data_IF_934564394650
#
_entry.id   IF_934564394650
#
_cell.length_a   1.000
_cell.length_b   1.000
_cell.length_c   1.000
_cell.angle_alpha   90.00
_cell.angle_beta   90.00
_cell.angle_gamma   90.00
#
_symmetry.space_group_name_H-M   'P 1'
#
loop_
_entity.id
_entity.type
_entity.pdbx_description
1 polymer ?
#
# COMPACT_ATOMS: atom_id res chain seq x y z
N UNK A 1 25.73 72.56 -5.79
CA UNK A 1 24.61 71.67 -5.96
C UNK A 1 24.78 70.48 -6.80
N UNK A 2 24.68 69.54 -5.67
CA UNK A 2 23.27 69.11 -5.56
C UNK A 2 23.68 68.02 -6.57
N UNK A 3 23.61 66.64 -6.69
CA UNK A 3 22.89 65.77 -6.58
C UNK A 3 23.67 64.10 -6.70
N UNK A 4 23.99 63.86 -5.51
CA UNK A 4 23.97 62.16 -5.20
C UNK A 4 22.97 61.38 -5.20
N UNK A 5 23.07 60.35 -6.09
CA UNK A 5 21.79 59.60 -6.23
C UNK A 5 22.69 57.82 -5.86
N UNK A 6 22.54 57.77 -4.89
CA UNK A 6 22.41 56.16 -4.29
C UNK A 6 21.79 55.40 -4.69
N UNK A 7 22.67 54.41 -5.61
CA UNK A 7 21.90 53.30 -5.60
C UNK A 7 21.43 52.00 -4.87
N UNK A 8 20.47 52.35 -4.29
CA UNK A 8 19.59 51.49 -3.19
C UNK A 8 19.38 49.93 -3.89
N UNK A 9 20.24 48.85 -3.39
CA UNK A 9 19.95 47.57 -2.53
C UNK A 9 18.79 46.75 -2.89
N UNK A 10 18.81 45.89 -3.99
CA UNK A 10 17.52 45.18 -4.26
C UNK A 10 17.66 43.97 -4.67
N UNK A 11 19.29 43.38 -3.83
CA UNK A 11 18.76 41.89 -4.21
C UNK A 11 19.05 40.68 -2.85
N UNK A 12 18.12 41.59 -2.05
CA UNK A 12 18.54 40.64 -0.65
C UNK A 12 17.33 39.64 -0.84
N UNK A 13 16.08 39.56 -1.22
CA UNK A 13 15.15 38.46 -0.91
C UNK A 13 14.75 37.28 -1.56
N UNK A 14 15.45 37.27 -3.04
CA UNK A 14 15.41 36.30 -3.47
C UNK A 14 15.96 34.89 -3.35
N UNK A 15 16.94 34.64 -2.76
CA UNK A 15 17.71 33.98 -2.28
C UNK A 15 17.47 32.72 -0.80
N UNK A 16 16.20 33.35 -0.21
CA UNK A 16 15.40 32.48 0.97
C UNK A 16 14.54 31.42 0.38
N UNK A 17 13.87 31.59 -0.78
CA UNK A 17 12.87 30.84 -1.67
C UNK A 17 13.45 29.62 -2.37
N UNK A 18 14.47 29.19 -2.59
CA UNK A 18 15.43 27.68 -3.48
C UNK A 18 15.87 27.71 -2.37
N UNK A 19 15.84 26.84 -0.90
CA UNK A 19 16.72 26.00 -0.13
C UNK A 19 15.75 25.08 0.04
N UNK A 20 14.29 25.03 0.09
CA UNK A 20 13.50 23.92 0.47
C UNK A 20 12.80 23.06 -0.28
N UNK A 21 12.88 22.37 -1.32
CA UNK A 21 12.16 21.63 -2.44
C UNK A 21 13.50 20.86 -2.80
N UNK A 22 13.85 20.07 -1.95
CA UNK A 22 14.82 18.92 -2.10
C UNK A 22 13.47 17.71 -2.37
N UNK A 23 13.75 17.16 -3.43
CA UNK A 23 12.55 16.05 -4.13
C UNK A 23 13.37 14.61 -2.91
N UNK A 24 12.09 14.53 -2.00
CA UNK A 24 12.03 13.76 -1.01
C UNK A 24 12.55 11.83 -1.54
N UNK A 25 12.34 11.52 -2.96
CA UNK A 25 12.82 10.89 -3.29
C UNK A 25 14.35 10.81 -4.06
N UNK A 26 15.15 11.60 -3.93
CA UNK A 26 16.66 11.76 -3.79
C UNK A 26 17.39 11.22 -2.77
N UNK A 27 16.59 11.94 -1.53
CA UNK A 27 17.33 11.08 -0.34
C UNK A 27 16.74 9.65 -0.05
N UNK A 28 15.84 9.28 -0.58
CA UNK A 28 15.92 7.97 -0.25
C UNK A 28 16.60 6.93 -1.08
N UNK A 29 16.95 7.37 -2.45
CA UNK A 29 17.78 6.14 -2.91
C UNK A 29 18.97 6.26 -2.09
N UNK A 30 19.45 7.00 -1.75
CA UNK A 30 20.94 7.08 -1.63
C UNK A 30 21.52 6.25 0.03
N UNK A 31 20.49 5.97 0.23
CA UNK A 31 20.88 4.59 1.34
C UNK A 31 20.53 3.29 1.09
N UNK A 32 21.63 2.26 1.21
CA UNK A 32 21.52 0.43 1.28
C UNK A 32 21.45 0.13 -0.14
N UNK A 33 20.55 0.91 -1.49
CA UNK A 33 20.36 0.13 -2.58
C UNK A 33 18.40 1.01 -2.65
N UNK A 34 18.32 1.93 -1.72
CA UNK A 34 16.75 2.54 -2.35
C UNK A 34 15.99 1.98 -2.12
N UNK A 35 14.82 1.90 -2.71
CA UNK A 35 13.49 0.77 -2.38
C UNK A 35 13.84 -0.20 -3.31
N UNK A 36 13.29 -1.63 -2.62
CA UNK A 36 13.87 -2.95 -3.49
C UNK A 36 11.91 -3.21 -3.78
N UNK A 37 11.87 -3.33 -4.82
CA UNK A 37 10.50 -4.17 -5.08
C UNK A 37 10.79 -6.02 -5.44
N UNK A 38 9.60 -6.27 -4.51
CA UNK A 38 9.33 -7.59 -4.84
C UNK A 38 8.33 -7.96 -5.88
N UNK A 39 8.50 -8.66 -6.86
CA UNK A 39 7.01 -8.41 -8.01
C UNK A 39 6.41 -9.77 -7.33
N UNK A 40 5.03 -9.45 -7.14
CA UNK A 40 4.41 -10.51 -7.43
C UNK A 40 4.59 -11.99 -8.25
N UNK A 41 4.41 -12.78 -7.98
CA UNK A 41 4.22 -14.04 -8.54
C UNK A 41 2.80 -14.08 -9.52
N UNK A 42 2.85 -13.89 -10.63
CA UNK A 42 1.44 -14.25 -11.95
C UNK A 42 0.28 -14.85 -10.60
N UNK A 43 0.49 -15.93 -10.07
CA UNK A 43 -0.22 -16.19 -9.20
C UNK A 43 -1.24 -15.77 -8.25
N UNK A 44 -0.33 -14.90 -7.54
CA UNK A 44 -0.53 -13.71 -6.58
C UNK A 44 -1.20 -12.74 -7.04
N UNK A 45 -2.35 -12.38 -6.15
CA UNK A 45 -3.10 -11.06 -6.70
C UNK A 45 -2.78 -10.27 -5.73
N UNK A 46 -2.08 -10.49 -4.48
CA UNK A 46 -2.03 -9.65 -3.46
C UNK A 46 -0.71 -8.51 -3.72
N UNK A 47 -0.52 -8.24 -5.23
CA UNK A 47 0.42 -7.03 -5.41
C UNK A 47 1.99 -7.10 -5.33
N UNK A 48 2.35 -6.46 -5.78
CA UNK A 48 4.04 -6.32 -5.52
C UNK A 48 4.33 -5.52 -3.64
N UNK A 49 5.58 -5.91 -3.17
CA UNK A 49 6.24 -5.72 -2.36
C UNK A 49 6.93 -4.86 -2.38
N UNK A 50 6.69 -3.45 -1.73
CA UNK A 50 7.87 -2.35 -2.06
C UNK A 50 8.81 -2.16 0.06
N UNK A 51 10.13 -2.41 -0.49
CA UNK A 51 10.36 -2.44 0.61
C UNK A 51 11.33 -0.85 0.82
N UNK A 52 11.68 -0.55 1.69
CA UNK A 52 12.43 0.51 2.27
C UNK A 52 13.54 1.25 3.25
N UNK A 53 14.43 1.01 2.16
CA UNK A 53 15.73 1.29 3.47
C UNK A 53 15.79 2.99 3.86
N UNK A 54 15.65 3.49 3.53
CA UNK A 54 15.17 4.95 4.12
C UNK A 54 14.67 4.58 5.65
N UNK A 55 13.29 3.67 5.27
CA UNK A 55 12.73 3.94 6.63
C UNK A 55 13.21 2.72 7.81
N UNK A 56 13.76 2.22 7.10
CA UNK A 56 14.54 1.10 7.88
C UNK A 56 16.11 1.48 8.92
N UNK A 57 16.86 1.65 7.74
CA UNK A 57 18.07 2.28 8.15
C UNK A 57 17.86 3.63 8.66
N UNK A 58 17.90 4.83 8.09
CA UNK A 58 17.55 5.88 8.77
C UNK A 58 16.74 6.67 9.76
N UNK A 59 15.47 5.80 9.47
CA UNK A 59 14.56 6.80 10.35
C UNK A 59 14.51 5.60 11.84
N UNK A 60 14.94 4.10 11.58
CA UNK A 60 14.35 3.22 12.80
C UNK A 60 15.95 2.89 13.01
N UNK A 61 17.04 3.33 12.47
CA UNK A 61 18.30 2.92 13.00
C UNK A 61 19.22 1.68 12.76
N UNK A 62 18.64 0.92 12.43
CA UNK A 62 19.03 -0.16 11.71
C UNK A 62 20.05 -0.37 10.85
N UNK A 63 21.44 -0.91 11.20
CA UNK A 63 22.73 -1.00 10.50
C UNK A 63 22.34 -2.13 9.80
N UNK A 64 23.07 -2.01 8.47
CA UNK A 64 23.52 -2.57 7.63
C UNK A 64 23.67 -4.68 7.64
N UNK A 65 24.49 -4.43 9.13
CA UNK A 65 24.56 -5.51 9.46
C UNK A 65 23.69 -6.45 10.59
N UNK A 66 22.48 -5.70 10.65
CA UNK A 66 21.14 -6.62 11.33
C UNK A 66 20.70 -6.99 9.73
N UNK A 67 20.83 -6.57 8.69
CA UNK A 67 19.65 -7.34 7.92
C UNK A 67 20.94 -8.49 6.87
N UNK A 68 22.00 -7.61 7.01
CA UNK A 68 22.94 -8.33 5.51
C UNK A 68 24.40 -8.98 6.40
N UNK A 69 24.84 -9.99 6.08
CA UNK A 69 24.20 -10.80 4.47
C UNK A 69 23.41 -12.17 5.17
N UNK A 70 22.85 -11.89 6.16
CA UNK A 70 22.50 -12.98 7.32
C UNK A 70 20.78 -13.19 6.76
N UNK A 71 20.13 -12.24 6.83
CA UNK A 71 19.03 -12.12 6.21
C UNK A 71 18.88 -12.06 4.77
N UNK A 72 19.36 -11.03 4.16
CA UNK A 72 19.13 -10.58 2.73
C UNK A 72 21.07 -11.04 2.69
N UNK A 73 21.42 -11.48 1.23
CA UNK A 73 22.71 -10.75 0.39
C UNK A 73 22.77 -9.75 0.23
N UNK A 74 24.31 -9.35 0.08
CA UNK A 74 24.46 -8.06 -0.35
C UNK A 74 23.83 -8.14 -1.93
N UNK A 75 23.89 -8.83 -3.27
CA UNK A 75 24.29 -9.58 -4.33
C UNK A 75 22.55 -9.22 -4.66
N UNK A 76 22.40 -8.40 -5.87
CA UNK A 76 21.23 -8.34 -6.77
C UNK A 76 21.08 -9.74 -6.81
N UNK A 77 19.92 -10.47 -6.23
CA UNK A 77 19.37 -11.79 -5.71
C UNK A 77 18.48 -11.63 -7.19
N UNK A 78 18.51 -12.64 -7.94
CA UNK A 78 17.59 -13.13 -8.67
C UNK A 78 16.04 -12.99 -8.03
N UNK A 79 15.03 -12.97 -8.70
CA UNK A 79 13.86 -13.63 -8.16
C UNK A 79 14.09 -15.06 -7.18
N UNK A 80 14.46 -15.64 -8.19
CA UNK A 80 14.33 -17.13 -7.51
C UNK A 80 15.81 -16.92 -6.28
N UNK A 81 16.94 -16.46 -6.25
CA UNK A 81 17.37 -16.20 -5.09
C UNK A 81 16.38 -15.44 -3.95
N UNK A 82 15.37 -14.41 -4.33
CA UNK A 82 14.70 -13.96 -2.91
C UNK A 82 13.13 -15.20 -2.79
N UNK A 83 13.20 -16.55 -3.16
CA UNK A 83 11.97 -17.12 -3.28
C UNK A 83 11.90 -17.36 -1.42
N UNK A 84 11.18 -16.82 -0.73
CA UNK A 84 10.43 -16.96 0.55
C UNK A 84 8.92 -16.93 0.13
N UNK A 85 8.07 -17.66 0.65
CA UNK A 85 7.13 -17.45 0.65
C UNK A 85 6.58 -16.52 1.89
N UNK A 86 4.73 -16.56 1.77
CA UNK A 86 4.34 -15.71 2.83
C UNK A 86 4.60 -16.83 4.30
N UNK A 87 4.76 -18.01 4.08
CA UNK A 87 4.80 -19.28 5.44
C UNK A 87 5.98 -19.26 5.86
N UNK A 88 7.30 -18.80 5.27
CA UNK A 88 8.76 -18.37 5.76
C UNK A 88 8.66 -17.36 6.44
N UNK A 89 7.68 -16.17 5.92
CA UNK A 89 7.89 -14.69 6.82
C UNK A 89 7.12 -15.14 8.52
N UNK A 90 5.91 -15.86 8.52
CA UNK A 90 5.36 -16.54 9.46
C UNK A 90 6.54 -17.66 10.26
N UNK A 91 7.18 -18.17 9.59
CA UNK A 91 8.04 -18.85 10.27
C UNK A 91 9.54 -18.37 10.47
N UNK A 92 9.51 -16.83 10.74
CA UNK A 92 10.27 -15.94 11.75
C UNK A 92 11.63 -15.72 10.31
N UNK A 93 11.42 -16.40 9.18
CA UNK A 93 12.48 -16.08 8.10
C UNK A 93 12.33 -14.73 7.30
N UNK A 94 13.15 -14.18 6.75
CA UNK A 94 13.38 -12.78 5.36
C UNK A 94 12.73 -11.28 6.28
N UNK A 95 11.64 -11.05 5.85
CA UNK A 95 10.89 -10.35 6.69
C UNK A 95 10.25 -10.66 7.99
N UNK A 96 10.46 -11.85 8.07
CA UNK A 96 9.58 -12.66 9.50
C UNK A 96 10.78 -12.25 10.82
N UNK A 97 12.56 -12.16 10.25
CA UNK A 97 12.92 -12.05 11.39
C UNK A 97 12.56 -10.84 12.62
N UNK A 98 11.99 -9.79 11.97
CA UNK A 98 11.68 -8.61 12.60
C UNK A 98 10.24 -8.44 12.90
N UNK A 99 9.21 -8.13 11.55
CA UNK A 99 8.22 -8.58 11.55
C UNK A 99 7.58 -10.07 12.21
N UNK A 100 7.64 -10.52 12.78
CA UNK A 100 6.76 -11.78 13.88
C UNK A 100 6.23 -11.42 15.18
N UNK A 101 5.90 -12.07 15.78
CA UNK A 101 4.52 -12.10 16.89
C UNK A 101 5.21 -12.56 18.15
N UNK A 102 6.13 -13.23 18.13
CA UNK A 102 7.30 -13.91 19.14
C UNK A 102 8.66 -12.65 18.89
N UNK A 103 9.20 -12.81 19.88
CA UNK A 103 9.82 -11.95 20.37
C UNK A 103 10.35 -10.03 19.30
N UNK A 104 9.39 -9.74 19.89
CA UNK A 104 9.89 -8.13 18.78
C UNK A 104 10.88 -8.01 19.03
N UNK A 105 11.31 -7.23 17.60
CA UNK A 105 12.74 -6.62 17.28
C UNK A 105 12.26 -4.91 17.04
N UNK A 106 12.46 -4.20 18.38
CA UNK A 106 12.63 -2.60 18.55
C UNK A 106 13.90 -2.35 17.92
N UNK A 107 12.85 -0.81 16.82
CA UNK A 107 13.70 0.37 16.63
C UNK A 107 14.66 0.39 17.43
N UNK A 108 16.43 0.58 17.38
CA UNK A 108 17.61 0.92 18.04
C UNK A 108 17.31 2.82 18.36
N UNK A 109 16.76 3.13 17.57
CA UNK A 109 16.26 5.02 17.49
C UNK A 109 15.14 5.23 18.10
N UNK A 110 13.92 4.38 18.26
CA UNK A 110 12.87 4.88 18.57
C UNK A 110 12.39 3.90 19.44
N UNK A 111 12.90 2.83 19.55
CA UNK A 111 12.18 1.81 20.67
C UNK A 111 10.68 1.07 19.98
N UNK A 112 10.10 1.66 19.17
CA UNK A 112 9.06 0.95 18.57
C UNK A 112 9.61 -0.88 18.28
N UNK A 113 8.87 -1.38 18.74
CA UNK A 113 8.87 -2.61 17.77
C UNK A 113 7.71 -2.79 16.80
N UNK A 114 8.29 -3.49 15.33
CA UNK A 114 8.09 -4.04 14.19
C UNK A 114 6.53 -4.50 14.34
N UNK A 115 5.53 -4.16 13.39
CA UNK A 115 3.93 -4.74 13.44
C UNK A 115 4.47 -6.08 12.85
N UNK A 116 3.83 -7.36 13.53
CA UNK A 116 4.13 -8.74 13.42
C UNK A 116 3.18 -8.77 11.65
N UNK A 117 3.61 -9.97 11.15
CA UNK A 117 2.99 -10.54 9.85
C UNK A 117 2.50 -12.05 9.91
N UNK A 118 1.09 -11.57 10.51
CA UNK A 118 0.31 -12.82 10.49
C UNK A 118 -0.89 -12.74 9.90
N UNK A 119 -1.28 -14.09 9.66
CA UNK A 119 -2.52 -14.62 8.84
C UNK A 119 -3.64 -14.35 10.07
N UNK A 120 -3.47 -14.05 11.62
CA UNK A 120 -4.66 -13.48 12.27
C UNK A 120 -4.70 -12.11 12.08
N UNK A 121 -3.74 -11.66 12.00
CA UNK A 121 -3.58 -9.79 11.78
C UNK A 121 -3.67 -9.47 10.55
N UNK A 122 -4.85 -9.57 9.41
CA UNK A 122 -5.17 -9.22 8.18
C UNK A 122 -5.00 -7.63 7.87
N UNK A 123 -4.87 -6.76 9.06
CA UNK A 123 -5.14 -5.42 8.79
C UNK A 123 -3.46 -4.75 8.55
N UNK A 124 -2.46 -5.87 8.01
CA UNK A 124 -1.54 -5.52 7.91
C UNK A 124 -0.58 -5.04 6.43
N UNK A 125 -1.41 -6.27 5.82
CA UNK A 125 -1.00 -6.66 4.04
C UNK A 125 -0.34 -5.63 4.19
N UNK A 126 -1.64 -4.39 3.74
CA UNK A 126 -1.29 -3.33 2.48
C UNK A 126 -0.05 -2.76 3.39
N UNK A 127 0.11 -2.98 4.30
CA UNK A 127 1.79 -2.04 4.69
C UNK A 127 3.13 -2.24 4.15
N UNK A 128 3.03 -3.63 3.48
CA UNK A 128 3.86 -3.92 2.04
C UNK A 128 3.52 -4.41 1.05
N UNK A 129 2.71 -4.41 0.85
CA UNK A 129 1.68 -5.54 -0.59
C UNK A 129 1.21 -4.08 -1.01
N UNK A 130 1.28 -3.70 -2.15
CA UNK A 130 1.30 -2.19 -3.08
C UNK A 130 0.47 -2.82 -4.29
N UNK A 131 -0.51 -2.04 -5.04
CA UNK A 131 -1.13 -2.72 -6.06
C UNK A 131 -1.84 -3.49 -6.01
N UNK A 132 -2.79 -4.40 -5.09
CA UNK A 132 -3.83 -4.44 -5.04
C UNK A 132 -5.10 -4.31 -6.15
N UNK A 133 -4.29 -3.46 -6.91
CA UNK A 133 -5.86 -3.24 -7.61
C UNK A 133 -6.28 -4.13 -8.72
N UNK A 134 -7.41 -4.88 -8.61
CA UNK A 134 -8.24 -5.92 -9.44
C UNK A 134 -8.70 -5.07 -10.74
N UNK A 135 -8.80 -5.17 -11.56
CA UNK A 135 -9.35 -5.24 -12.98
C UNK A 135 -10.60 -6.09 -13.55
N UNK A 136 -11.73 -5.89 -13.55
CA UNK A 136 -12.76 -7.05 -14.00
C UNK A 136 -13.29 -6.69 -15.08
N UNK A 137 -12.93 -6.85 -16.25
CA UNK A 137 -13.70 -7.08 -17.48
C UNK A 137 -14.94 -7.17 -17.43
N UNK A 138 -15.78 -6.24 -18.50
CA UNK A 138 -17.39 -6.31 -18.28
C UNK A 138 -17.74 -6.34 -19.52
N UNK A 139 -19.15 -6.70 -19.56
CA UNK A 139 -19.23 -6.36 -20.68
C UNK A 139 -20.71 -5.19 -21.28
N UNK A 140 -20.09 -3.98 -21.39
CA UNK A 140 -20.65 -2.42 -21.28
C UNK A 140 -19.77 -1.74 -21.21
N UNK A 141 -19.77 -0.75 -20.54
CA UNK A 141 -19.00 0.53 -20.48
C UNK A 141 -17.60 0.69 -20.19
N UNK A 142 -16.92 -0.49 -20.34
CA UNK A 142 -15.57 -0.25 -19.85
C UNK A 142 -15.20 -1.54 -18.61
N UNK A 143 -14.25 -1.84 -18.64
CA UNK A 143 -13.65 -2.70 -17.71
C UNK A 143 -13.78 -1.50 -16.05
N UNK A 144 -13.96 -2.41 -14.98
CA UNK A 144 -14.14 -1.82 -13.89
C UNK A 144 -12.96 -2.63 -12.73
N UNK A 145 -12.22 -1.09 -12.04
CA UNK A 145 -10.87 -1.50 -11.24
C UNK A 145 -11.14 -1.24 -9.97
N UNK A 146 -10.83 -2.17 -9.09
CA UNK A 146 -11.18 -1.95 -7.77
C UNK A 146 -9.85 -1.79 -7.11
N UNK A 147 -9.57 -0.25 -6.65
CA UNK A 147 -8.23 -0.72 -5.95
C UNK A 147 -8.32 -0.46 -4.23
N UNK A 148 -7.65 -1.34 -3.35
CA UNK A 148 -7.38 -1.16 -2.12
C UNK A 148 -7.70 -0.16 -0.91
N UNK A 149 -6.45 0.82 -1.83
CA UNK A 149 -6.26 1.93 -1.25
C UNK A 149 -7.22 2.88 -0.81
N UNK A 150 -8.05 3.32 -1.69
CA UNK A 150 -9.48 4.10 -1.24
C UNK A 150 -10.24 3.37 -0.11
N UNK A 151 -10.44 2.21 0.22
CA UNK A 151 -11.02 1.64 0.69
C UNK A 151 -10.30 1.25 2.26
N UNK A 152 -9.23 0.86 2.41
CA UNK A 152 -8.37 0.73 3.60
C UNK A 152 -7.81 2.05 3.90
N UNK A 153 -7.30 2.91 3.31
CA UNK A 153 -6.72 4.06 3.90
C UNK A 153 -7.60 5.72 3.80
N UNK A 154 -7.91 5.94 3.20
CA UNK A 154 -9.22 6.88 2.68
C UNK A 154 -10.45 6.19 4.19
N UNK A 155 -11.63 5.54 3.74
CA UNK A 155 -12.46 4.81 4.31
C UNK A 155 -12.09 4.25 5.64
N UNK A 156 -11.00 3.51 5.68
CA UNK A 156 -10.66 2.73 7.17
C UNK A 156 -10.82 1.66 7.61
N UNK A 157 -11.44 0.73 6.34
CA UNK A 157 -11.80 -0.85 6.19
C UNK A 157 -10.70 -1.77 6.75
N UNK A 158 -10.48 -2.40 8.05
CA UNK A 158 -9.98 -3.60 7.42
C UNK A 158 -10.05 -4.59 6.83
N UNK A 159 -9.12 -5.39 6.43
CA UNK A 159 -8.75 -6.84 5.08
C UNK A 159 -9.94 -7.31 5.32
N UNK A 160 -10.36 -7.76 6.70
CA UNK A 160 -10.99 -8.81 6.75
C UNK A 160 -12.66 -8.04 6.78
N UNK A 161 -12.87 -6.70 6.97
CA UNK A 161 -14.32 -6.30 6.74
C UNK A 161 -15.10 -6.73 4.98
N UNK A 162 -13.75 -7.18 4.06
CA UNK A 162 -14.34 -7.78 2.90
C UNK A 162 -14.11 -9.41 2.55
N UNK A 163 -12.62 -9.49 3.38
CA UNK A 163 -12.26 -11.13 2.84
C UNK A 163 -12.34 -11.89 3.45
N UNK A 164 -12.70 -11.97 5.54
CA UNK A 164 -13.36 -12.66 5.85
C UNK A 164 -12.18 -13.96 6.73
N UNK A 165 -10.72 -13.93 6.16
CA UNK A 165 -10.02 -14.70 6.62
C UNK A 165 -8.83 -14.67 6.12
N UNK A 166 -7.53 -14.88 5.77
CA UNK A 166 -6.41 -15.13 5.47
C UNK A 166 -6.77 -15.96 4.11
N UNK A 167 -7.44 -17.17 4.71
CA UNK A 167 -8.26 -18.02 3.52
C UNK A 167 -8.44 -17.56 2.03
N UNK A 168 -9.50 -16.50 2.81
CA UNK A 168 -10.63 -16.00 1.83
C UNK A 168 -10.09 -14.62 0.86
N UNK A 169 -8.55 -14.66 1.01
CA UNK A 169 -7.93 -13.86 0.30
C UNK A 169 -7.53 -13.90 -1.50
N UNK A 170 -8.43 -14.96 -1.82
CA UNK A 170 -8.70 -15.06 -3.57
C UNK A 170 -9.90 -14.89 -3.70
N UNK A 171 -10.87 -14.22 -2.88
CA UNK A 171 -12.43 -14.39 -2.91
C UNK A 171 -12.93 -13.98 -2.21
N UNK A 172 -13.41 -12.26 -2.01
CA UNK A 172 -13.84 -11.91 -0.70
C UNK A 172 -15.45 -12.83 -0.34
N UNK A 173 -15.59 -12.79 0.80
CA UNK A 173 -16.53 -14.16 1.66
C UNK A 173 -18.04 -13.51 0.93
N UNK A 174 -18.02 -12.74 0.09
CA UNK A 174 -19.62 -12.37 -0.86
C UNK A 174 -19.37 -12.40 -2.13
N UNK A 175 -18.11 -13.34 -2.29
CA UNK A 175 -18.38 -13.76 -4.29
C UNK A 175 -18.29 -14.79 -4.39
N UNK A 176 -18.54 -15.90 -3.69
CA UNK A 176 -18.83 -17.09 -3.41
C UNK A 176 -20.12 -17.99 -3.60
N UNK A 177 -20.86 -16.84 -4.44
CA UNK A 177 -21.93 -17.60 -5.14
C UNK A 177 -21.94 -16.53 -6.77
N UNK A 178 -20.79 -17.49 -7.23
CA UNK A 178 -20.76 -17.76 -8.84
C UNK A 178 -20.97 -16.38 -9.36
N UNK A 179 -19.84 -15.82 -9.85
CA UNK A 179 -20.04 -15.21 -11.28
C UNK A 179 -20.39 -15.94 -12.51
N UNK A 180 -21.80 -16.15 -12.60
CA UNK A 180 -22.55 -16.67 -13.57
C UNK A 180 -22.81 -15.26 -14.26
N UNK A 181 -22.64 -15.60 -15.89
CA UNK A 181 -22.83 -14.47 -16.59
C UNK A 181 -24.07 -13.33 -16.92
N UNK A 182 -25.00 -14.38 -15.52
CA UNK A 182 -26.46 -14.08 -15.84
C UNK A 182 -27.11 -13.41 -14.23
N UNK A 183 -26.29 -12.61 -13.59
CA UNK A 183 -26.28 -12.22 -12.41
C UNK A 183 -27.25 -10.58 -12.46
N UNK A 184 -28.45 -10.38 -12.21
CA UNK A 184 -29.05 -9.66 -12.69
C UNK A 184 -28.25 -7.95 -11.69
N UNK A 185 -27.38 -7.51 -12.98
CA UNK A 185 -26.94 -5.80 -12.76
C UNK A 185 -26.63 -5.68 -11.07
N UNK A 186 -25.34 -5.57 -10.98
CA UNK A 186 -24.37 -5.05 -9.91
C UNK A 186 -24.75 -3.63 -9.19
N UNK A 187 -25.78 -3.07 -9.95
CA UNK A 187 -26.07 -1.58 -9.73
C UNK A 187 -27.65 -1.56 -9.29
N UNK A 188 -28.19 -2.70 -9.35
CA UNK A 188 -29.65 -2.52 -8.60
C UNK A 188 -30.37 -4.04 -7.57
N UNK A 189 -30.90 -3.94 -6.52
CA UNK A 189 -32.36 -4.72 -6.41
C UNK A 189 -31.50 -5.16 -4.56
N UNK A 190 -32.49 -5.95 -3.81
CA UNK A 190 -32.18 -6.20 -2.99
C UNK A 190 -31.39 -7.34 -2.57
N UNK A 191 -31.10 -8.01 -3.41
CA UNK A 191 -29.83 -8.74 -3.82
C UNK A 191 -28.50 -8.73 -4.16
N UNK A 192 -28.51 -7.33 -4.45
CA UNK A 192 -26.76 -6.82 -5.09
C UNK A 192 -25.84 -6.90 -4.03
N UNK A 193 -25.28 -8.00 -3.73
CA UNK A 193 -24.03 -8.75 -3.59
C UNK A 193 -23.16 -8.08 -4.41
N UNK A 194 -21.80 -8.08 -3.67
CA UNK A 194 -20.73 -7.11 -3.86
C UNK A 194 -20.33 -5.58 -3.17
N UNK A 195 -19.83 -4.78 -4.18
CA UNK A 195 -19.88 -3.15 -4.55
C UNK A 195 -21.57 -2.61 -3.94
N UNK A 196 -21.90 -2.77 -4.21
CA UNK A 196 -23.34 -2.21 -3.63
C UNK A 196 -23.83 -2.53 -2.28
N UNK A 197 -23.14 -3.24 -1.73
CA UNK A 197 -23.29 -3.74 -0.10
C UNK A 197 -22.91 -2.36 0.67
N UNK A 198 -22.36 -1.85 0.34
CA UNK A 198 -21.40 -0.46 1.03
C UNK A 198 -21.78 0.58 -0.05
N UNK A 199 -21.75 0.70 -1.56
CA UNK A 199 -22.11 1.70 -2.41
C UNK A 199 -23.27 2.12 -2.88
N UNK A 200 -24.28 2.06 -1.54
CA UNK A 200 -25.78 2.08 -1.50
C UNK A 200 -26.15 3.69 -1.13
N UNK A 201 -25.25 4.69 -1.74
CA UNK A 201 -25.15 6.35 -1.13
C UNK A 201 -25.45 6.99 0.57
N UNK A 202 -25.32 5.76 1.11
CA UNK A 202 -25.76 6.30 2.64
C UNK A 202 -24.94 4.86 3.90
N UNK A 203 -23.95 4.27 3.53
CA UNK A 203 -22.95 3.46 4.39
C UNK A 203 -21.73 4.49 4.47
N UNK A 204 -21.42 4.84 5.91
CA UNK A 204 -20.69 5.42 6.26
C UNK A 204 -19.66 4.55 6.65
N UNK A 205 -18.29 4.64 6.45
CA UNK A 205 -17.06 3.87 7.07
C UNK A 205 -16.49 4.41 7.84
N UNK A 206 -15.57 3.75 8.99
CA UNK A 206 -14.54 3.60 9.88
C UNK A 206 -14.48 5.72 9.99
N UNK A 207 -13.69 5.93 9.06
CA UNK A 207 -13.23 7.27 8.53
C UNK A 207 -13.95 8.42 8.51
N UNK A 208 -15.57 7.57 8.33
CA UNK A 208 -16.78 9.23 8.13
C UNK A 208 -16.96 9.32 6.84
N UNK A 209 -16.25 8.63 5.67
CA UNK A 209 -16.63 8.39 4.42
C UNK A 209 -17.93 7.77 3.88
N UNK A 210 -18.95 8.78 3.41
CA UNK A 210 -20.04 8.44 2.90
C UNK A 210 -19.62 7.65 1.80
N UNK A 211 -20.09 6.29 1.33
CA UNK A 211 -19.63 5.61 0.00
C UNK A 211 -20.85 5.90 -0.42
N UNK A 212 -20.80 6.46 -2.48
CA UNK A 212 -21.45 6.77 -3.26
C UNK A 212 -22.59 5.55 -3.45
N UNK A 213 -23.46 5.84 -4.47
CA UNK A 213 -24.12 4.77 -4.43
C UNK A 213 -23.89 4.27 -6.09
N UNK A 214 -24.05 3.19 -6.25
CA UNK A 214 -23.48 2.14 -7.67
C UNK A 214 -24.35 2.69 -8.82
N UNK A 215 -25.47 3.74 -8.69
CA UNK A 215 -26.30 3.88 -9.92
C UNK A 215 -25.88 5.62 -10.74
N UNK A 216 -25.42 6.29 -9.66
CA UNK A 216 -25.34 8.19 -9.82
C UNK A 216 -23.78 7.92 -10.80
N UNK A 217 -22.97 7.45 -10.58
CA UNK A 217 -21.46 8.04 -11.44
C UNK A 217 -21.12 6.61 -11.62
N UNK A 218 -21.42 6.20 -12.71
CA UNK A 218 -20.81 4.95 -13.73
C UNK A 218 -19.16 5.17 -13.64
N UNK A 219 -18.56 6.46 -14.10
CA UNK A 219 -17.18 6.65 -14.26
C UNK A 219 -16.19 6.61 -13.18
N UNK A 220 -16.61 6.49 -11.85
CA UNK A 220 -16.01 5.90 -10.62
C UNK A 220 -15.18 5.22 -10.69
N UNK A 221 -16.32 3.85 -11.15
CA UNK A 221 -15.86 2.79 -11.32
C UNK A 221 -15.17 2.07 -12.84
N UNK A 222 -16.00 2.23 -13.80
CA UNK A 222 -15.94 1.86 -15.10
C UNK A 222 -14.44 2.81 -15.98
N UNK A 223 -13.70 2.34 -16.20
CA UNK A 223 -12.25 2.94 -17.26
C UNK A 223 -13.27 2.62 -18.41
N UNK A 224 -12.93 4.25 -19.73
CA UNK A 224 -13.31 4.33 -20.86
C UNK A 224 -12.04 4.15 -21.86
#
# INVERSE_FOLDING_TARGET
>A
MRIVIAAVLLSGVLALAWAQQQPQGAAANAVGGGYIVFPSTLESDIGIVIFSHLVHVTQLGFSCNNCHPSLFPFRKSTAEQLNFMFRDIVAGRACGACHRLDDPVASPTTGRVAFPVDLAQLDTCGLCHAGMANTFQTRGPGPVTFDHNPHLIQAGYSCGSCHGGASALGYPRRFTETLTPSMPFPHAGAESVSCATCHDGATVSPNNVVAFDVVSDCFRCHQR
#
